data_IF_331293626471
#
_entry.id   IF_331293626471
#
_cell.length_a   1.000
_cell.length_b   1.000
_cell.length_c   1.000
_cell.angle_alpha   90.00
_cell.angle_beta   90.00
_cell.angle_gamma   90.00
#
_symmetry.space_group_name_H-M   'P 1'
#
loop_
_entity.id
_entity.type
_entity.pdbx_description
1 polymer ?
#
# COMPACT_ATOMS: atom_id res chain seq x y z
N UNK A 1 -20.09 11.59 -33.48
CA UNK A 1 -18.66 11.84 -33.34
C UNK A 1 -17.95 11.07 -32.54
N UNK A 2 -17.43 9.69 -33.00
CA UNK A 2 -16.50 8.57 -32.27
C UNK A 2 -15.24 9.11 -32.17
N UNK A 3 -14.59 9.47 -31.24
CA UNK A 3 -13.62 9.91 -30.69
C UNK A 3 -12.74 8.31 -30.57
N UNK A 4 -11.97 8.01 -32.10
CA UNK A 4 -11.17 7.02 -32.03
C UNK A 4 -9.50 7.41 -31.55
N UNK A 5 -9.23 7.27 -30.12
CA UNK A 5 -7.94 7.07 -29.38
C UNK A 5 -7.75 5.79 -29.26
N UNK A 6 -6.68 5.18 -30.49
CA UNK A 6 -6.34 4.03 -30.16
C UNK A 6 -4.85 4.04 -29.75
N UNK A 7 -4.19 4.92 -30.05
CA UNK A 7 -2.54 5.15 -29.36
C UNK A 7 -2.41 6.18 -29.68
N UNK A 8 -1.86 7.38 -29.05
CA UNK A 8 -1.79 8.81 -29.23
C UNK A 8 -0.83 9.54 -28.56
N UNK A 9 -0.02 9.71 -29.48
CA UNK A 9 1.80 10.19 -28.31
C UNK A 9 1.69 11.39 -28.45
N UNK A 10 2.42 12.47 -27.38
CA UNK A 10 2.01 13.72 -27.96
C UNK A 10 3.67 14.47 -27.16
N UNK A 11 3.91 15.62 -27.09
CA UNK A 11 5.33 15.78 -26.94
C UNK A 11 4.99 16.79 -25.43
N UNK A 12 5.14 16.70 -24.36
CA UNK A 12 5.14 17.37 -23.47
C UNK A 12 5.84 18.50 -23.15
N UNK A 13 5.26 20.06 -23.12
CA UNK A 13 6.31 21.01 -23.30
C UNK A 13 6.39 21.36 -21.96
N UNK A 14 5.52 21.14 -20.63
CA UNK A 14 5.51 21.21 -19.14
C UNK A 14 6.71 20.37 -18.78
N UNK A 15 7.19 19.44 -19.32
CA UNK A 15 8.42 18.49 -18.82
C UNK A 15 9.72 18.10 -19.84
N UNK A 16 11.12 18.03 -18.76
CA UNK A 16 12.12 18.05 -19.55
C UNK A 16 12.16 17.97 -21.02
N UNK A 17 12.90 18.62 -21.89
CA UNK A 17 13.36 17.74 -23.23
C UNK A 17 13.46 16.28 -23.24
N UNK A 18 12.68 15.31 -24.34
CA UNK A 18 12.48 14.16 -24.78
C UNK A 18 11.56 13.25 -23.19
N UNK A 19 11.02 13.78 -23.15
CA UNK A 19 9.66 13.33 -22.38
C UNK A 19 8.70 13.46 -23.24
N UNK A 20 7.58 12.06 -23.11
CA UNK A 20 6.49 12.02 -24.22
C UNK A 20 5.60 11.55 -23.32
N UNK A 21 4.12 11.89 -23.70
CA UNK A 21 2.92 11.60 -22.67
C UNK A 21 1.84 10.15 -24.00
N UNK A 22 1.97 9.01 -23.63
CA UNK A 22 0.91 8.61 -24.16
C UNK A 22 -0.33 8.50 -23.72
N UNK A 23 -1.63 8.41 -24.40
CA UNK A 23 -2.50 8.03 -24.08
C UNK A 23 -3.32 6.79 -24.50
N UNK A 24 -3.59 5.74 -23.61
CA UNK A 24 -3.57 4.46 -24.47
C UNK A 24 -5.11 4.27 -23.94
N UNK A 25 -6.47 3.78 -25.06
CA UNK A 25 -7.73 3.19 -24.30
C UNK A 25 -7.48 1.74 -23.97
N UNK A 26 -8.43 1.78 -22.98
CA UNK A 26 -8.34 0.11 -22.91
C UNK A 26 -9.77 -0.31 -23.66
N UNK A 27 -9.24 -1.43 -24.29
CA UNK A 27 -10.17 -2.04 -25.41
C UNK A 27 -10.43 -3.25 -24.67
N UNK A 28 -10.53 -3.75 -23.69
CA UNK A 28 -10.86 -4.88 -22.61
C UNK A 28 -11.11 -5.07 -21.16
N UNK A 29 -12.18 -5.64 -20.78
CA UNK A 29 -12.39 -5.87 -19.42
C UNK A 29 -13.10 -4.90 -18.68
N UNK A 30 -13.56 -4.83 -17.49
CA UNK A 30 -14.62 -3.62 -17.00
C UNK A 30 -14.36 -2.01 -16.90
N UNK A 31 -13.36 -1.87 -17.54
CA UNK A 31 -12.57 -0.56 -17.40
C UNK A 31 -12.61 -0.24 -18.97
N UNK A 32 -13.03 -0.89 -19.98
CA UNK A 32 -13.14 -0.37 -21.42
C UNK A 32 -13.71 0.85 -21.47
N UNK A 33 -12.96 1.92 -22.32
CA UNK A 33 -13.45 2.64 -22.77
C UNK A 33 -12.73 3.79 -22.13
N UNK A 34 -12.11 3.52 -20.80
CA UNK A 34 -11.21 4.40 -20.20
C UNK A 34 -9.83 4.48 -20.82
N UNK A 35 -9.19 5.32 -20.56
CA UNK A 35 -7.75 6.32 -21.26
C UNK A 35 -6.98 6.15 -20.15
N UNK A 36 -6.28 5.18 -20.55
CA UNK A 36 -4.57 5.27 -19.39
C UNK A 36 -3.69 6.44 -20.16
N UNK A 37 -2.88 7.36 -19.13
CA UNK A 37 -2.12 8.15 -19.41
C UNK A 37 -0.69 8.30 -18.67
N UNK A 38 0.46 7.48 -20.10
CA UNK A 38 1.66 7.21 -19.45
C UNK A 38 2.44 8.38 -19.85
N UNK A 39 3.82 8.43 -19.21
CA UNK A 39 4.60 9.48 -19.13
C UNK A 39 6.28 8.45 -19.05
N UNK A 40 6.90 8.66 -20.55
CA UNK A 40 8.11 8.06 -20.73
C UNK A 40 9.61 9.03 -21.11
N UNK A 41 10.34 8.77 -20.61
CA UNK A 41 11.23 9.70 -20.99
C UNK A 41 12.10 8.77 -22.19
N UNK A 42 12.49 9.28 -23.47
CA UNK A 42 13.33 8.46 -24.42
C UNK A 42 14.57 8.21 -24.43
N UNK A 43 15.31 8.84 -23.07
CA UNK A 43 16.47 8.46 -22.59
C UNK A 43 16.70 7.31 -21.65
N UNK A 44 15.43 6.91 -20.86
CA UNK A 44 15.78 5.54 -20.00
C UNK A 44 14.87 4.34 -20.88
N UNK A 45 15.69 3.87 -21.57
CA UNK A 45 15.48 2.22 -22.50
C UNK A 45 15.13 1.52 -21.12
N UNK A 46 13.65 1.24 -21.09
CA UNK A 46 13.19 0.61 -20.00
C UNK A 46 13.36 -0.53 -20.79
N UNK A 47 14.98 -1.68 -20.13
CA UNK A 47 15.22 -2.80 -20.89
C UNK A 47 15.67 -3.27 -19.61
N UNK A 48 14.88 -4.01 -18.63
CA UNK A 48 15.10 -4.31 -17.62
C UNK A 48 15.84 -6.10 -17.82
N UNK A 49 15.92 -6.35 -19.54
CA UNK A 49 16.12 -7.51 -20.13
C UNK A 49 18.16 -8.07 -19.26
N UNK A 50 18.06 -8.97 -18.72
CA UNK A 50 19.82 -8.90 -17.97
C UNK A 50 19.96 -9.80 -19.23
N UNK A 51 20.07 -9.03 -20.59
CA UNK A 51 20.87 -9.47 -21.85
C UNK A 51 21.22 -8.65 -22.23
N UNK A 52 22.42 -8.92 -22.22
CA UNK A 52 23.94 -7.95 -22.96
C UNK A 52 23.36 -8.37 -24.49
N UNK A 53 23.70 -6.60 -25.33
CA UNK A 53 23.24 -6.60 -26.25
C UNK A 53 24.08 -7.78 -27.66
N UNK A 54 22.87 -8.62 -28.00
CA UNK A 54 23.23 -9.89 -28.75
C UNK A 54 23.66 -8.77 -29.60
N UNK A 55 25.14 -9.64 -30.48
CA UNK A 55 25.40 -8.86 -31.35
C UNK A 55 23.94 -9.43 -32.72
N UNK A 56 23.65 -8.24 -33.74
CA UNK A 56 22.91 -9.13 -34.60
C UNK A 56 23.81 -9.45 -36.53
N UNK A 57 24.58 -10.55 -35.51
CA UNK A 57 25.08 -11.38 -37.11
C UNK A 57 24.46 -12.36 -37.50
N UNK A 58 24.39 -12.73 -39.00
CA UNK A 58 23.76 -13.58 -39.29
C UNK A 58 24.10 -15.10 -38.71
N UNK A 59 24.67 -15.09 -37.67
CA UNK A 59 25.64 -16.47 -36.72
C UNK A 59 24.19 -16.58 -35.67
N UNK A 60 24.05 -17.82 -36.02
CA UNK A 60 22.90 -18.83 -35.05
C UNK A 60 23.31 -19.15 -33.50
N UNK A 61 24.79 -19.21 -33.14
CA UNK A 61 25.35 -19.07 -32.36
C UNK A 61 25.66 -17.91 -31.56
N UNK A 62 25.81 -18.13 -30.03
CA UNK A 62 25.75 -16.88 -28.72
C UNK A 62 26.86 -16.86 -28.91
N UNK A 63 27.57 -15.88 -29.40
CA UNK A 63 29.25 -15.65 -28.96
C UNK A 63 29.15 -15.12 -27.96
N UNK A 64 29.83 -15.16 -26.85
CA UNK A 64 30.00 -14.03 -25.41
C UNK A 64 30.45 -13.06 -26.19
N UNK A 65 29.96 -11.29 -25.58
CA UNK A 65 30.91 -10.27 -25.70
C UNK A 65 31.37 -9.96 -24.85
N UNK A 66 32.95 -9.67 -25.01
CA UNK A 66 33.65 -9.00 -23.52
C UNK A 66 33.10 -7.74 -23.71
N UNK A 67 32.56 -7.09 -22.48
CA UNK A 67 32.64 -5.44 -22.00
C UNK A 67 33.64 -5.05 -21.95
N UNK A 68 34.38 -3.98 -22.12
CA UNK A 68 35.95 -3.51 -21.48
C UNK A 68 35.30 -1.67 -21.02
N UNK A 69 35.60 -1.94 -19.84
CA UNK A 69 35.45 -0.29 -19.40
C UNK A 69 36.72 0.54 -18.82
N UNK A 70 36.80 1.37 -19.83
CA UNK A 70 37.71 2.05 -19.58
C UNK A 70 37.85 3.04 -18.73
N UNK A 71 37.44 2.88 -17.15
CA UNK A 71 37.29 3.37 -16.21
C UNK A 71 37.35 2.69 -14.84
N UNK A 72 38.71 2.97 -13.79
CA UNK A 72 38.46 2.72 -12.79
C UNK A 72 37.73 3.47 -11.45
N UNK A 73 36.46 3.08 -12.13
CA UNK A 73 35.13 3.82 -10.92
C UNK A 73 35.05 3.28 -9.82
N UNK A 74 35.79 3.88 -8.71
CA UNK A 74 35.64 3.69 -7.00
C UNK A 74 34.24 4.16 -6.87
N UNK A 75 32.90 4.36 -7.42
CA UNK A 75 31.94 4.21 -7.03
C UNK A 75 31.32 2.90 -6.83
N UNK A 76 31.25 2.63 -5.92
CA UNK A 76 30.50 1.23 -5.53
C UNK A 76 29.45 0.82 -6.71
N UNK A 77 30.09 -0.25 -7.42
CA UNK A 77 28.94 -0.64 -8.45
C UNK A 77 27.70 -1.65 -7.73
N UNK A 78 26.54 -0.80 -7.93
CA UNK A 78 24.84 -0.95 -7.75
C UNK A 78 24.91 -2.23 -6.16
N UNK A 79 24.22 -1.41 -5.74
CA UNK A 79 23.69 -2.85 -4.61
C UNK A 79 22.65 -3.74 -5.47
N UNK A 80 23.88 -4.85 -5.73
CA UNK A 80 23.32 -5.97 -6.41
C UNK A 80 22.20 -6.99 -5.81
N UNK A 81 20.77 -6.40 -6.51
CA UNK A 81 19.92 -7.47 -5.92
C UNK A 81 19.57 -7.58 -4.55
N UNK A 82 19.15 -6.06 -3.80
CA UNK A 82 17.95 -6.42 -2.93
C UNK A 82 17.11 -6.87 -2.87
N UNK A 83 16.10 -8.13 -2.45
CA UNK A 83 14.97 -8.77 -2.55
C UNK A 83 14.34 -7.80 -2.83
N UNK A 84 14.01 -8.43 -3.89
CA UNK A 84 12.84 -7.90 -5.44
C UNK A 84 11.35 -8.23 -4.73
N UNK A 85 11.22 -7.83 -3.09
CA UNK A 85 9.85 -7.67 -3.23
C UNK A 85 8.95 -6.35 -3.70
N UNK A 86 7.87 -6.68 -4.21
CA UNK A 86 6.97 -5.63 -4.72
C UNK A 86 6.89 -4.47 -3.43
N UNK A 87 6.91 -3.31 -4.05
CA UNK A 87 6.57 -2.27 -3.49
C UNK A 87 5.33 -2.08 -2.33
N UNK A 88 5.47 -2.22 -1.56
CA UNK A 88 3.83 -1.97 -1.19
C UNK A 88 3.52 -0.81 -0.47
N UNK A 89 2.25 -0.04 -0.62
CA UNK A 89 1.76 1.19 -0.27
C UNK A 89 1.40 1.20 0.89
N UNK A 90 2.43 1.97 1.77
CA UNK A 90 2.03 2.62 3.04
C UNK A 90 0.67 3.14 3.90
N UNK A 91 -0.23 2.65 4.17
CA UNK A 91 -1.00 3.92 4.63
C UNK A 91 -2.34 3.53 3.86
N UNK A 92 -2.24 2.58 3.02
CA UNK A 92 -3.25 2.14 1.99
C UNK A 92 -4.58 2.14 2.67
N UNK A 93 -5.18 1.48 3.60
CA UNK A 93 -6.49 1.69 4.31
C UNK A 93 -6.78 3.10 4.41
N UNK A 94 -6.24 4.28 4.42
CA UNK A 94 -6.66 5.57 4.37
C UNK A 94 -7.60 5.75 2.66
N UNK A 95 -7.04 4.67 2.21
CA UNK A 95 -8.32 5.04 0.89
C UNK A 95 -9.81 3.88 1.11
N UNK A 96 -9.94 3.83 1.98
CA UNK A 96 -11.27 3.68 2.57
C UNK A 96 -11.80 4.48 3.21
N UNK A 97 -11.23 5.49 3.95
CA UNK A 97 -12.18 6.97 4.61
C UNK A 97 -13.45 7.17 3.59
N UNK A 98 -13.98 7.19 4.81
CA UNK A 98 -15.58 7.70 3.84
C UNK A 98 -16.64 6.70 3.42
N UNK A 99 -16.01 5.42 3.22
CA UNK A 99 -16.74 4.53 3.17
C UNK A 99 -16.90 3.67 4.35
N UNK A 100 -18.54 3.61 4.13
CA UNK A 100 -19.19 2.71 5.43
C UNK A 100 -19.84 1.45 4.74
N UNK A 101 -20.39 0.72 6.42
CA UNK A 101 -21.30 -0.15 5.60
C UNK A 101 -22.79 0.39 5.68
N UNK A 102 -23.63 -0.38 4.97
CA UNK A 102 -24.89 0.40 4.65
C UNK A 102 -25.78 -1.05 5.27
N UNK A 103 -27.39 -1.00 4.81
CA UNK A 103 -28.00 -2.00 4.69
C UNK A 103 -28.90 -1.82 3.32
N UNK A 104 -29.86 -3.11 2.91
CA UNK A 104 -30.55 -2.89 1.92
C UNK A 104 -30.85 -1.84 0.64
N UNK A 105 -31.28 -1.07 2.06
CA UNK A 105 -31.74 0.25 1.90
C UNK A 105 -31.25 1.70 1.50
N UNK A 106 -29.88 1.10 1.33
CA UNK A 106 -28.54 1.97 1.45
C UNK A 106 -28.29 2.72 2.60
N UNK A 107 -29.36 2.78 4.19
CA UNK A 107 -28.75 3.87 4.86
C UNK A 107 -27.98 3.30 5.84
N UNK A 108 -26.31 4.28 5.58
CA UNK A 108 -25.62 4.05 6.31
C UNK A 108 -25.29 3.77 7.89
N UNK A 109 -24.56 2.55 8.34
CA UNK A 109 -24.40 1.86 10.55
C UNK A 109 -23.36 3.34 10.49
N UNK A 110 -23.67 3.61 11.40
CA UNK A 110 -23.13 4.62 12.70
C UNK A 110 -21.79 4.18 13.04
N UNK A 111 -21.07 4.74 12.68
CA UNK A 111 -19.23 4.54 12.80
C UNK A 111 -19.24 3.90 14.45
N UNK A 112 -18.50 2.63 14.62
CA UNK A 112 -17.46 2.13 15.66
C UNK A 112 -16.82 3.32 16.67
N UNK A 113 -17.49 3.46 17.71
CA UNK A 113 -16.28 3.93 18.87
C UNK A 113 -15.32 3.24 18.95
N UNK A 114 -14.30 3.96 18.45
CA UNK A 114 -12.96 3.13 19.45
C UNK A 114 -12.26 3.50 21.05
N UNK A 115 -12.21 1.98 21.43
CA UNK A 115 -11.51 2.30 23.27
C UNK A 115 -10.15 3.68 22.64
N UNK A 116 -10.32 4.51 23.68
CA UNK A 116 -9.33 5.63 23.92
C UNK A 116 -7.90 5.08 23.99
N UNK A 117 -7.84 3.84 24.58
CA UNK A 117 -6.28 2.89 24.57
C UNK A 117 -6.11 3.41 23.11
N UNK A 118 -6.65 3.11 22.00
CA UNK A 118 -6.09 3.18 21.00
C UNK A 118 -5.53 4.30 20.16
N UNK A 119 -4.19 4.50 20.10
CA UNK A 119 -4.15 5.69 19.59
C UNK A 119 -3.56 5.34 17.98
N UNK A 120 -3.69 6.48 16.99
CA UNK A 120 -3.14 6.66 15.91
C UNK A 120 -2.14 6.99 15.85
N UNK A 121 -1.31 6.25 14.91
CA UNK A 121 -0.02 5.87 14.03
C UNK A 121 0.29 7.03 13.14
N UNK A 122 0.76 7.57 12.64
CA UNK A 122 1.27 8.06 11.17
C UNK A 122 1.08 9.19 10.69
N UNK A 123 0.75 9.87 9.58
CA UNK A 123 0.34 11.26 9.34
C UNK A 123 -1.17 11.02 8.82
N UNK A 124 -1.92 12.09 8.73
CA UNK A 124 -3.43 12.18 9.13
C UNK A 124 -4.04 10.38 9.33
N UNK A 125 -3.93 10.08 10.33
CA UNK A 125 -4.15 8.49 10.72
C UNK A 125 -5.32 9.22 11.14
N UNK A 126 -6.84 9.19 11.08
CA UNK A 126 -8.08 9.19 11.75
C UNK A 126 -8.77 8.01 12.39
N UNK A 127 -9.66 8.00 13.48
CA UNK A 127 -10.19 6.62 14.07
C UNK A 127 -10.62 5.79 13.18
N UNK A 128 -11.25 6.59 11.74
CA UNK A 128 -11.77 5.68 10.91
C UNK A 128 -10.64 4.69 9.99
N UNK A 129 -9.67 5.24 9.86
CA UNK A 129 -8.24 4.91 9.37
C UNK A 129 -7.70 3.67 9.99
N UNK A 130 -8.02 3.86 11.36
CA UNK A 130 -7.37 2.56 12.26
C UNK A 130 -8.39 1.58 12.73
N UNK A 131 -9.73 1.95 12.36
CA UNK A 131 -10.47 0.66 12.28
C UNK A 131 -9.93 -0.04 11.04
N UNK A 132 -10.21 0.44 9.83
CA UNK A 132 -10.45 -0.05 8.57
C UNK A 132 -8.30 -0.66 8.65
N UNK A 133 -7.33 -0.06 9.62
CA UNK A 133 -6.60 -1.30 9.36
C UNK A 133 -6.22 -2.23 10.40
N UNK A 134 -6.94 -2.11 11.54
CA UNK A 134 -7.05 -3.15 12.50
C UNK A 134 -7.82 -4.74 11.93
N UNK A 135 -9.09 -3.97 11.21
CA UNK A 135 -10.02 -4.41 10.67
C UNK A 135 -8.92 -5.50 9.51
N UNK A 136 -8.16 -5.18 9.00
CA UNK A 136 -7.27 -5.82 7.26
C UNK A 136 -6.30 -6.19 8.26
N UNK A 137 -5.58 -6.14 9.20
CA UNK A 137 -4.89 -7.31 9.97
C UNK A 137 -5.43 -7.86 10.87
N UNK A 138 -6.02 -7.96 11.03
CA UNK A 138 -7.41 -9.30 11.66
C UNK A 138 -7.66 -10.24 10.78
N UNK A 139 -7.88 -9.68 9.54
CA UNK A 139 -8.46 -10.52 8.30
C UNK A 139 -7.63 -10.63 7.48
N UNK A 140 -6.48 -10.10 7.10
CA UNK A 140 -5.35 -10.80 6.74
C UNK A 140 -4.23 -11.29 7.20
N UNK A 141 -3.98 -11.18 7.85
CA UNK A 141 -2.71 -11.17 9.04
C UNK A 141 -3.10 -12.88 9.67
N UNK A 142 -1.88 -13.99 9.65
CA UNK A 142 -1.93 -14.12 10.69
C UNK A 142 -1.57 -14.70 11.60
N UNK A 143 -0.12 -13.51 12.26
CA UNK A 143 0.61 -13.15 12.77
C UNK A 143 -0.17 -12.44 14.16
N UNK A 144 -0.05 -12.21 15.09
CA UNK A 144 -0.09 -11.58 16.55
C UNK A 144 -0.58 -9.84 15.92
N UNK A 145 -1.78 -9.06 16.20
CA UNK A 145 -1.58 -8.01 15.60
C UNK A 145 -1.52 -7.38 17.10
N UNK A 146 -0.76 -6.95 17.15
CA UNK A 146 0.41 -5.98 18.62
C UNK A 146 0.16 -4.17 18.26
N UNK A 147 0.18 -4.05 17.16
CA UNK A 147 0.33 -2.17 16.66
C UNK A 147 1.68 -1.84 16.76
N UNK A 148 1.67 -1.06 16.43
CA UNK A 148 3.38 -0.45 15.94
C UNK A 148 4.27 -0.34 17.28
N UNK A 149 5.20 -1.02 17.79
CA UNK A 149 5.63 -1.24 18.35
C UNK A 149 7.31 0.00 18.41
N UNK A 150 7.44 0.93 17.49
CA UNK A 150 8.59 2.33 17.34
C UNK A 150 8.00 3.26 18.10
N UNK A 151 9.07 3.70 18.60
CA UNK A 151 8.39 5.23 19.61
C UNK A 151 7.82 5.71 18.36
N UNK A 152 6.36 6.49 19.07
CA UNK A 152 5.54 7.47 17.93
C UNK A 152 6.37 8.53 17.81
N UNK A 153 7.32 9.38 18.35
CA UNK A 153 8.02 10.30 17.59
C UNK A 153 9.00 10.13 16.51
N UNK A 154 9.15 8.32 16.59
CA UNK A 154 9.85 8.42 15.14
C UNK A 154 8.92 7.92 14.13
N UNK A 155 7.82 7.42 14.39
CA UNK A 155 7.01 6.55 13.26
C UNK A 155 6.08 8.15 12.72
N UNK A 156 6.55 9.47 13.64
CA UNK A 156 5.91 10.03 13.01
C UNK A 156 6.68 11.52 11.88
N UNK A 157 8.18 11.28 12.73
CA UNK A 157 9.07 12.08 11.63
C UNK A 157 9.30 11.33 10.33
N UNK A 158 9.59 9.30 10.16
CA UNK A 158 9.46 9.31 9.31
C UNK A 158 8.85 7.92 9.35
N UNK A 159 7.62 7.77 8.85
CA UNK A 159 6.64 6.67 8.39
C UNK A 159 6.96 5.64 7.54
N UNK A 160 7.59 6.35 6.88
CA UNK A 160 8.37 5.53 5.61
C UNK A 160 9.40 4.41 6.19
N UNK A 161 10.04 4.71 6.98
CA UNK A 161 11.10 3.81 7.43
C UNK A 161 11.23 2.90 9.02
N UNK A 162 9.60 3.38 9.60
CA UNK A 162 9.72 3.36 10.72
C UNK A 162 8.58 2.21 11.14
N UNK A 163 7.40 2.54 10.21
CA UNK A 163 6.05 1.86 9.71
C UNK A 163 6.73 0.34 9.54
N UNK A 164 5.79 -0.72 10.58
CA UNK A 164 5.79 -1.87 9.97
C UNK A 164 4.69 -2.30 9.40
N UNK A 165 4.64 -2.42 8.03
CA UNK A 165 3.81 -2.42 7.35
C UNK A 165 2.84 -4.13 7.97
N UNK A 166 3.40 -4.61 8.54
CA UNK A 166 2.80 -5.93 8.89
C UNK A 166 1.56 -5.77 10.55
N UNK A 167 1.93 -4.58 10.65
CA UNK A 167 1.47 -4.06 11.95
C UNK A 167 -0.03 -2.90 11.73
N UNK A 168 -1.13 -3.01 12.53
CA UNK A 168 -2.06 -2.04 11.71
C UNK A 168 -1.21 -0.75 12.71
N UNK A 169 -2.08 0.92 11.66
CA UNK A 169 -1.49 2.30 12.24
C UNK A 169 -2.08 2.59 13.64
N UNK A 170 -1.69 1.69 14.33
CA UNK A 170 -1.98 1.94 15.80
C UNK A 170 -1.04 1.59 16.69
N UNK A 171 -0.56 3.21 17.94
CA UNK A 171 0.62 2.58 18.64
C UNK A 171 -0.04 1.23 19.64
N UNK A 172 1.66 0.31 19.69
CA UNK A 172 1.21 -0.79 20.58
C UNK A 172 0.24 -0.86 21.65
N UNK A 173 -0.38 -1.81 21.68
CA UNK A 173 -1.54 -1.49 22.70
C UNK A 173 -1.13 -2.44 23.87
N UNK A 174 -0.66 -1.71 25.09
CA UNK A 174 -0.76 -2.43 26.16
C UNK A 174 -1.74 -2.78 27.39
N UNK A 175 -2.01 -4.15 27.53
CA UNK A 175 -3.42 -4.22 28.16
C UNK A 175 -2.84 -4.10 29.89
N UNK A 176 -3.37 -3.64 30.38
CA UNK A 176 -2.72 -3.61 31.98
C UNK A 176 -3.98 -4.50 32.89
N UNK A 177 -3.83 -4.71 34.07
CA UNK A 177 -4.56 -5.63 34.87
C UNK A 177 -5.72 -5.17 35.48
N UNK A 178 -5.69 -3.47 35.55
CA UNK A 178 -6.92 -3.33 35.74
C UNK A 178 -8.05 -3.14 34.60
N UNK A 179 -7.52 -3.19 33.12
CA UNK A 179 -8.30 -3.11 31.69
C UNK A 179 -9.04 -4.93 31.95
N UNK A 180 -8.15 -5.68 32.54
CA UNK A 180 -8.98 -7.03 32.53
C UNK A 180 -9.67 -7.00 33.32
N UNK A 181 -9.60 -6.45 34.91
CA UNK A 181 -10.38 -6.21 35.69
C UNK A 181 -11.79 -5.52 35.22
N UNK A 182 -11.86 -4.61 34.44
CA UNK A 182 -13.14 -3.74 34.26
C UNK A 182 -13.95 -4.60 32.88
N UNK A 183 -12.54 -5.38 31.93
CA UNK A 183 -13.74 -6.24 31.07
C UNK A 183 -14.49 -7.47 31.67
N UNK A 184 -13.78 -8.06 32.77
CA UNK A 184 -14.34 -9.05 33.73
C UNK A 184 -16.06 -8.50 34.58
N UNK A 185 -15.59 -7.33 35.20
CA UNK A 185 -17.17 -6.90 35.75
C UNK A 185 -17.83 -6.15 34.82
N UNK A 186 -17.42 -5.66 34.05
CA UNK A 186 -18.57 -5.92 32.59
C UNK A 186 -19.25 -6.64 32.28
N UNK A 187 -18.49 -7.93 31.75
CA UNK A 187 -18.89 -9.21 31.59
C UNK A 187 -19.87 -10.59 32.28
N UNK A 188 -19.83 -10.12 34.43
CA UNK A 188 -19.97 -10.22 34.78
C UNK A 188 -21.47 -9.72 35.47
N UNK A 189 -21.54 -8.49 35.01
CA UNK A 189 -22.86 -7.70 35.03
C UNK A 189 -23.67 -7.67 33.85
N UNK A 190 -23.05 -8.39 32.38
CA UNK A 190 -24.03 -8.42 31.51
C UNK A 190 -24.76 -9.55 31.72
N UNK A 191 -23.95 -10.77 32.19
CA UNK A 191 -24.38 -12.17 32.73
C UNK A 191 -25.61 -12.20 33.86
N UNK A 192 -25.75 -11.41 34.69
CA UNK A 192 -26.26 -11.27 35.62
C UNK A 192 -27.42 -10.63 34.75
N UNK A 193 -27.97 -9.91 34.56
CA UNK A 193 -28.59 -9.04 33.64
C UNK A 193 -29.02 -10.12 32.69
N UNK A 194 -28.64 -10.90 31.75
CA UNK A 194 -29.18 -12.30 31.13
C UNK A 194 -30.19 -12.71 31.85
N UNK A 195 -29.52 -12.97 32.98
CA UNK A 195 -30.06 -13.99 33.85
C UNK A 195 -31.61 -13.63 34.60
N UNK A 196 -31.61 -12.66 34.59
CA UNK A 196 -32.66 -11.69 35.32
C UNK A 196 -33.75 -11.71 34.35
N UNK A 197 -33.87 -11.68 33.28
CA UNK A 197 -34.31 -11.66 31.71
C UNK A 197 -35.21 -12.54 31.51
N UNK A 198 -34.39 -13.68 32.13
CA UNK A 198 -34.73 -15.24 31.83
C UNK A 198 -35.28 -15.87 32.60
N UNK A 199 -35.28 -15.21 33.66
CA UNK A 199 -36.11 -15.75 34.77
C UNK A 199 -37.81 -14.54 35.31
N UNK A 200 -37.60 -13.70 34.46
CA UNK A 200 -39.30 -12.84 33.97
C UNK A 200 -40.09 -13.66 32.50
#
# INVERSE_FOLDING_TARGET
MSITIEKTKYECAALPKRWQREDMLRKTGISVGKVDVMYYSRGVRNDASLVPPIRQTASIFKQPVTVYKTQESKVKSDYKNGNQEKPKQLIWEKRLEGLRACDLDGTEFEAMELPKGLKPVGPNVSEETIIQSVATALHVSTQPVTGQTGPKAALEKNPGVFLDPKQPLVQAVNISDEDIKRQEDRVAFARKKLQEALKS
#
